data_IF_991350698490
#
_entry.id   IF_991350698490
#
_cell.length_a   1.000
_cell.length_b   1.000
_cell.length_c   1.000
_cell.angle_alpha   90.00
_cell.angle_beta   90.00
_cell.angle_gamma   90.00
#
_symmetry.space_group_name_H-M   'P 1'
#
loop_
_entity.id
_entity.type
_entity.pdbx_description
1 polymer ?
#
# COMPACT_ATOMS: atom_id res chain seq x y z
N UNK A 1 5.28 -8.16 9.71
CA UNK A 1 4.88 -7.73 8.34
C UNK A 1 5.68 -6.47 8.23
N UNK A 2 6.19 -6.01 6.70
CA UNK A 2 7.30 -4.73 6.25
C UNK A 2 6.52 -4.68 4.93
N UNK A 3 6.26 -3.21 4.31
CA UNK A 3 5.44 -3.13 3.71
C UNK A 3 6.00 -1.85 2.75
N UNK A 4 6.62 -1.83 1.64
CA UNK A 4 7.19 -0.97 0.62
C UNK A 4 6.29 -0.60 -0.08
N UNK A 5 6.45 1.07 -0.39
CA UNK A 5 6.20 1.48 -1.13
C UNK A 5 6.99 2.35 -2.59
N UNK A 6 7.46 1.81 -3.61
CA UNK A 6 8.39 2.56 -4.46
C UNK A 6 7.48 3.16 -5.80
N UNK A 7 7.92 4.28 -5.89
CA UNK A 7 6.73 5.19 -6.48
C UNK A 7 8.48 5.52 -7.95
N UNK A 8 7.57 5.10 -9.76
CA UNK A 8 8.74 5.73 -10.19
C UNK A 8 7.87 6.05 -11.74
N UNK A 9 8.28 7.19 -12.32
CA UNK A 9 7.45 7.40 -13.49
C UNK A 9 6.10 7.30 -14.02
N UNK A 10 5.23 7.78 -12.58
CA UNK A 10 4.25 6.96 -12.82
C UNK A 10 3.24 6.07 -12.29
N UNK A 11 4.13 5.09 -11.93
CA UNK A 11 4.02 3.71 -11.25
C UNK A 11 4.49 3.55 -9.87
N UNK A 12 3.13 2.98 -9.77
CA UNK A 12 2.95 2.74 -8.10
C UNK A 12 3.65 1.22 -7.66
N UNK A 13 4.23 0.46 -7.20
CA UNK A 13 4.92 -0.28 -6.65
C UNK A 13 4.84 -0.71 -5.31
N UNK A 14 4.19 -1.85 -5.00
CA UNK A 14 3.88 -2.15 -3.62
C UNK A 14 4.23 -3.30 -3.46
N UNK A 15 5.56 -3.53 -2.42
CA UNK A 15 5.86 -4.85 -1.80
C UNK A 15 5.46 -5.15 -0.11
N UNK A 16 4.77 -6.49 -0.28
CA UNK A 16 4.02 -6.50 0.81
C UNK A 16 5.15 -7.73 1.64
N UNK A 17 6.06 -8.09 2.52
CA UNK A 17 6.24 -9.05 2.92
C UNK A 17 5.76 -9.45 4.37
N UNK A 18 5.02 -11.06 4.44
CA UNK A 18 4.50 -11.88 5.16
C UNK A 18 5.24 -12.99 5.77
N UNK A 19 5.71 -12.92 6.52
CA UNK A 19 7.02 -14.21 6.74
C UNK A 19 7.96 -14.16 5.82
N UNK A 20 8.15 -15.45 5.68
CA UNK A 20 8.75 -15.28 4.40
C UNK A 20 8.86 -15.05 3.00
N UNK A 21 7.56 -14.84 2.69
CA UNK A 21 6.77 -14.65 1.14
C UNK A 21 6.35 -13.45 1.18
N UNK A 22 6.76 -13.01 0.32
CA UNK A 22 6.56 -11.84 -0.71
C UNK A 22 5.96 -11.54 -1.87
N UNK A 23 5.00 -10.57 -1.84
CA UNK A 23 3.73 -10.11 -2.71
C UNK A 23 3.84 -8.95 -3.30
N UNK A 24 3.71 -8.99 -4.51
CA UNK A 24 4.43 -7.44 -5.36
C UNK A 24 2.91 -7.48 -5.96
N UNK A 25 2.79 -5.60 -5.91
CA UNK A 25 1.38 -5.30 -7.17
C UNK A 25 1.95 -4.08 -7.84
N UNK A 26 1.65 -3.98 -8.36
CA UNK A 26 2.20 -3.04 -9.27
C UNK A 26 1.31 -2.18 -10.62
N UNK A 27 0.70 -0.99 -10.68
CA UNK A 27 -0.09 -0.59 -11.25
C UNK A 27 0.20 1.18 -11.58
N UNK A 28 -0.72 2.03 -11.86
CA UNK A 28 -0.81 3.30 -11.99
C UNK A 28 -0.35 4.07 -10.52
N UNK A 29 -0.16 5.39 -10.63
CA UNK A 29 0.10 5.68 -9.13
C UNK A 29 -1.37 6.71 -9.63
N UNK A 30 -1.83 7.41 -10.02
CA UNK A 30 -2.94 7.66 -10.54
C UNK A 30 -4.31 7.05 -10.17
N UNK A 31 -3.86 5.41 -10.36
CA UNK A 31 -4.92 4.34 -10.04
C UNK A 31 -4.58 3.76 -9.05
N UNK A 32 -3.86 4.21 -7.15
CA UNK A 32 -3.18 3.75 -6.23
C UNK A 32 -4.14 2.77 -6.08
N UNK A 33 -5.70 2.66 -5.96
CA UNK A 33 -6.96 2.12 -5.30
C UNK A 33 -7.02 1.03 -5.45
N UNK A 34 -6.51 0.82 -6.79
CA UNK A 34 -6.64 -0.49 -7.83
C UNK A 34 -5.32 -2.03 -7.36
N UNK A 35 -4.33 -0.78 -6.98
CA UNK A 35 -2.86 -1.06 -6.99
C UNK A 35 -2.84 -1.95 -5.79
N UNK A 36 -3.47 -1.21 -4.86
CA UNK A 36 -3.63 -1.40 -3.42
C UNK A 36 -5.01 -2.65 -3.06
N UNK A 37 -6.07 -2.70 -4.13
CA UNK A 37 -6.76 -3.65 -4.49
C UNK A 37 -6.39 -5.05 -4.27
N UNK A 38 -5.43 -5.00 -6.08
CA UNK A 38 -4.40 -5.90 -6.40
C UNK A 38 -3.44 -6.96 -5.16
N UNK A 39 -2.87 -5.67 -4.16
CA UNK A 39 -2.61 -6.17 -2.89
C UNK A 39 -3.38 -7.45 -1.71
N UNK A 40 -4.30 -6.61 -1.85
CA UNK A 40 -5.12 -7.20 -1.15
C UNK A 40 -5.75 -8.92 -1.51
N UNK A 41 -5.97 -8.79 -2.66
CA UNK A 41 -6.08 -9.82 -3.36
C UNK A 41 -5.70 -11.11 -3.17
N UNK A 42 -4.51 -10.56 -3.41
CA UNK A 42 -3.20 -11.84 -3.59
C UNK A 42 -3.11 -12.19 -2.24
N UNK A 43 -3.05 -11.23 -1.16
CA UNK A 43 -3.12 -11.80 0.14
C UNK A 43 -3.41 -12.70 0.45
N UNK A 44 -5.16 -12.02 0.66
CA UNK A 44 -6.51 -13.09 0.61
C UNK A 44 -6.61 -14.49 -0.35
N UNK A 45 -6.20 -14.61 -1.22
CA UNK A 45 -5.94 -15.95 -2.19
C UNK A 45 -4.84 -16.72 -1.79
N UNK A 46 -3.93 -16.13 -1.20
CA UNK A 46 -2.79 -17.13 -0.27
C UNK A 46 -3.28 -17.71 0.66
N UNK A 47 -4.37 -17.44 2.06
CA UNK A 47 -4.96 -17.09 2.76
C UNK A 47 -4.52 -16.72 3.86
N UNK A 48 -3.82 -15.71 3.93
CA UNK A 48 -3.49 -14.69 4.76
C UNK A 48 -4.81 -13.91 5.88
N UNK A 49 -4.49 -14.13 7.33
CA UNK A 49 -6.17 -13.66 8.39
C UNK A 49 -6.22 -12.30 7.69
N UNK A 50 -6.99 -12.23 7.90
CA UNK A 50 -7.95 -10.87 7.81
C UNK A 50 -7.07 -9.46 8.52
N UNK A 51 -6.65 -10.05 9.92
CA UNK A 51 -5.45 -9.24 10.16
C UNK A 51 -4.60 -8.20 9.67
N UNK A 52 -3.70 -9.23 8.94
CA UNK A 52 -2.44 -9.24 8.47
C UNK A 52 -2.86 -7.96 7.38
N UNK A 53 -3.83 -8.49 6.22
CA UNK A 53 -4.38 -7.89 5.53
C UNK A 53 -4.45 -6.35 5.33
N UNK A 54 -5.55 -6.45 6.91
CA UNK A 54 -5.79 -4.82 7.57
C UNK A 54 -4.55 -4.46 7.91
N UNK A 55 -3.60 -4.83 8.51
CA UNK A 55 -2.27 -4.04 8.61
C UNK A 55 -1.66 -3.83 7.46
N UNK A 56 -1.63 -4.54 6.59
CA UNK A 56 -0.86 -4.26 5.23
C UNK A 56 -1.59 -3.28 4.76
N UNK A 57 -2.95 -3.13 4.56
CA UNK A 57 -4.01 -2.09 4.29
C UNK A 57 -3.46 -0.51 5.03
N UNK A 58 -3.80 -0.36 6.17
CA UNK A 58 -3.01 0.36 6.68
C UNK A 58 -1.39 1.03 6.77
N UNK A 59 -0.55 0.03 6.41
CA UNK A 59 0.64 0.45 6.42
C UNK A 59 0.95 0.76 5.06
N UNK A 60 0.38 0.60 4.25
CA UNK A 60 0.38 1.04 2.68
C UNK A 60 -0.44 2.03 1.97
N UNK A 61 -1.32 2.71 3.20
CA UNK A 61 -2.02 3.94 3.30
C UNK A 61 -1.25 4.91 3.60
N UNK A 62 -0.81 4.33 5.18
CA UNK A 62 -0.02 5.24 5.78
C UNK A 62 1.13 6.22 5.24
N UNK A 63 2.11 4.99 4.07
CA UNK A 63 3.36 5.39 2.97
C UNK A 63 2.61 6.49 2.03
N UNK A 64 1.17 5.90 1.24
CA UNK A 64 0.97 6.92 0.38
C UNK A 64 0.38 7.97 1.11
N UNK A 65 -0.04 7.94 1.74
CA UNK A 65 -0.59 9.68 2.58
C UNK A 65 0.52 10.23 3.09
N UNK A 66 2.01 9.61 3.39
CA UNK A 66 3.28 9.98 3.51
C UNK A 66 3.58 11.08 2.38
N UNK A 67 3.70 10.09 0.94
CA UNK A 67 4.10 10.62 -0.19
C UNK A 67 3.48 11.88 -0.89
N UNK A 68 1.90 11.86 -0.21
CA UNK A 68 0.72 12.66 -0.72
C UNK A 68 0.94 13.92 0.42
N UNK A 69 0.88 14.44 0.97
CA UNK A 69 0.61 15.18 2.07
C UNK A 69 2.18 15.46 2.83
N UNK A 70 2.23 16.54 1.66
CA UNK A 70 2.94 18.03 2.33
C UNK A 70 1.83 18.35 2.97
N UNK A 71 2.10 18.44 4.34
CA UNK A 71 1.27 19.22 5.52
C UNK A 71 -0.15 19.49 5.62
N UNK A 72 -0.89 19.11 6.39
CA UNK A 72 -2.21 19.93 6.48
C UNK A 72 -2.11 21.47 7.06
N UNK A 73 -2.24 22.10 5.75
CA UNK A 73 -2.62 23.96 6.03
C UNK A 73 -3.63 23.97 7.36
N UNK A 74 -2.90 24.32 8.60
CA UNK A 74 -3.59 24.50 9.66
C UNK A 74 -4.60 25.64 9.30
N UNK A 75 -5.72 25.29 9.27
CA UNK A 75 -6.90 26.22 9.68
C UNK A 75 -6.93 27.86 9.89
N UNK A 76 -7.15 29.06 9.35
CA UNK A 76 -6.84 30.22 9.87
C UNK A 76 -7.70 29.85 11.12
N UNK A 77 -7.57 30.86 12.22
CA UNK A 77 -8.10 31.16 13.40
C UNK A 77 -8.89 32.12 13.17
#
# INVERSE_FOLDING_TARGET
MDVEVEESGGFLRIKAKVGEREYISVGLKSDYPTVVGLLVVQLLREGIDGDYVCEALRRTLAILSSSTYGSPARPPR
#
